data_IF_680706856416
#
_entry.id   IF_680706856416
#
_cell.length_a   1.000
_cell.length_b   1.000
_cell.length_c   1.000
_cell.angle_alpha   90.00
_cell.angle_beta   90.00
_cell.angle_gamma   90.00
#
_symmetry.space_group_name_H-M   'P 1'
#
loop_
_entity.id
_entity.type
_entity.pdbx_description
1 polymer ?
#
# COMPACT_ATOMS: atom_id res chain seq x y z
N UNK A 1 -3.01 23.54 -2.97
CA UNK A 1 -2.42 22.76 -3.65
C UNK A 1 -2.31 21.87 -3.32
N UNK A 2 -3.41 20.52 -3.47
CA UNK A 2 -2.90 19.27 -2.72
C UNK A 2 -1.98 18.47 -3.54
N UNK A 3 -0.70 18.68 -3.28
CA UNK A 3 0.27 17.50 -3.85
C UNK A 3 -0.24 16.30 -4.13
N UNK A 4 -0.33 15.11 -5.04
CA UNK A 4 -1.18 14.21 -5.27
C UNK A 4 0.23 13.25 -4.77
N UNK A 5 1.22 13.08 -4.51
CA UNK A 5 2.16 12.27 -4.52
C UNK A 5 3.36 12.53 -3.71
N UNK A 6 3.54 11.54 -2.48
CA UNK A 6 4.75 12.22 -1.85
C UNK A 6 6.22 11.82 -2.46
N UNK A 7 6.33 11.68 -3.78
CA UNK A 7 7.70 11.77 -4.08
C UNK A 7 8.11 13.50 -4.41
N UNK A 8 6.90 14.03 -4.60
CA UNK A 8 7.25 15.73 -5.35
C UNK A 8 7.14 16.14 -3.88
N UNK A 9 6.20 16.31 -2.27
CA UNK A 9 6.58 17.24 -1.44
C UNK A 9 7.91 16.59 -0.48
N UNK A 10 8.82 15.50 -0.82
CA UNK A 10 10.18 15.18 -0.17
C UNK A 10 11.03 15.32 -0.64
N UNK A 11 11.12 15.86 -2.37
CA UNK A 11 12.36 16.56 -2.58
C UNK A 11 12.49 17.64 -1.71
N UNK A 12 12.35 18.53 -0.48
CA UNK A 12 12.64 19.03 0.31
C UNK A 12 14.06 19.03 1.00
N UNK A 13 14.61 19.47 1.80
CA UNK A 13 16.12 19.46 2.30
C UNK A 13 15.85 18.92 3.84
N UNK A 14 14.64 18.40 4.19
CA UNK A 14 14.87 17.19 6.37
C UNK A 14 15.32 16.33 5.60
N UNK A 15 15.35 16.23 6.90
CA UNK A 15 17.00 15.31 6.93
C UNK A 15 16.42 13.70 7.02
N UNK A 16 16.85 12.26 6.56
CA UNK A 16 16.91 11.47 6.31
C UNK A 16 15.51 10.30 7.10
N UNK A 17 15.78 10.97 8.38
CA UNK A 17 14.76 10.40 9.06
C UNK A 17 13.47 11.11 9.19
N UNK A 18 13.18 11.96 9.52
CA UNK A 18 12.09 13.17 9.22
C UNK A 18 10.82 12.53 7.83
N UNK A 19 12.17 12.31 6.82
CA UNK A 19 11.38 11.25 5.45
C UNK A 19 10.99 10.16 5.35
N UNK A 20 11.74 9.35 6.52
CA UNK A 20 11.41 7.62 6.01
C UNK A 20 10.16 7.68 7.19
N UNK A 21 9.98 9.09 8.52
CA UNK A 21 8.99 8.49 9.33
C UNK A 21 7.59 8.88 8.43
N UNK A 22 7.96 10.37 7.73
CA UNK A 22 6.53 10.69 6.88
C UNK A 22 6.36 9.62 5.88
N UNK A 23 6.89 8.78 5.57
CA UNK A 23 6.97 7.81 4.12
C UNK A 23 6.03 6.54 5.17
N UNK A 24 6.47 5.95 5.81
CA UNK A 24 6.03 4.91 7.03
C UNK A 24 4.47 5.03 7.55
N UNK A 25 4.54 6.97 7.88
CA UNK A 25 3.08 7.08 8.03
C UNK A 25 1.71 7.15 6.88
N UNK A 26 2.52 7.91 5.87
CA UNK A 26 1.55 7.42 4.57
C UNK A 26 1.39 6.51 4.48
N UNK A 27 2.78 5.68 3.91
CA UNK A 27 2.09 4.22 3.60
C UNK A 27 1.94 3.30 4.37
N UNK A 28 2.03 3.31 5.82
CA UNK A 28 1.17 2.41 6.56
C UNK A 28 -0.55 2.88 7.27
N UNK A 29 -0.28 3.88 7.58
CA UNK A 29 -1.99 4.29 8.26
C UNK A 29 -2.94 4.84 7.05
N UNK A 30 -1.85 5.73 5.70
CA UNK A 30 -3.03 5.88 4.69
C UNK A 30 -3.29 5.04 3.72
N UNK A 31 -2.24 4.10 2.89
CA UNK A 31 -2.28 3.25 2.03
C UNK A 31 -2.63 1.88 2.70
N UNK A 32 -2.06 1.82 3.73
CA UNK A 32 -2.18 -0.14 3.82
C UNK A 32 -3.66 0.22 4.64
N UNK A 33 -3.71 0.76 6.04
CA UNK A 33 -5.00 0.57 6.80
C UNK A 33 -6.66 1.02 6.63
N UNK A 34 -6.05 2.44 6.18
CA UNK A 34 -7.40 3.38 5.39
C UNK A 34 -7.68 3.02 4.00
N UNK A 35 -6.52 2.68 3.09
CA UNK A 35 -6.51 2.69 2.03
C UNK A 35 -6.81 1.52 1.19
N UNK A 36 -6.23 0.13 2.09
CA UNK A 36 -6.87 -0.95 1.74
C UNK A 36 -7.30 -1.96 2.58
N UNK A 37 -6.99 -2.20 3.79
CA UNK A 37 -7.57 -2.84 4.84
C UNK A 37 -9.01 -2.42 5.20
N UNK A 38 -9.33 -1.06 5.26
CA UNK A 38 -10.89 -0.66 5.50
C UNK A 38 -11.45 -1.29 4.03
N UNK A 39 -10.83 -0.86 3.03
CA UNK A 39 -11.37 -1.07 1.79
C UNK A 39 -12.43 -2.80 1.58
N UNK A 40 -10.78 -3.21 2.06
CA UNK A 40 -10.88 -5.18 2.14
C UNK A 40 -12.61 -5.32 3.45
N UNK A 41 -12.40 -5.28 4.12
CA UNK A 41 -13.47 -4.87 5.01
C UNK A 41 -14.74 -4.54 4.57
N UNK A 42 -14.86 -3.52 3.57
CA UNK A 42 -15.94 -3.39 3.09
C UNK A 42 -16.43 -4.26 1.78
N UNK A 43 -15.01 -5.46 1.39
CA UNK A 43 -15.36 -6.07 0.38
C UNK A 43 -15.29 -5.10 -1.14
N UNK A 44 -14.55 -4.09 -0.89
CA UNK A 44 -14.24 -2.78 -2.58
C UNK A 44 -12.52 -2.86 -2.24
N UNK A 45 -11.75 -3.74 -2.17
CA UNK A 45 -10.54 -3.70 -1.79
C UNK A 45 -10.13 -3.90 -3.75
N UNK A 46 -10.78 -5.00 -4.40
CA UNK A 46 -10.25 -5.51 -5.60
C UNK A 46 -10.50 -4.66 -6.68
N UNK A 47 -11.96 -4.05 -6.72
CA UNK A 47 -12.08 -3.00 -7.48
C UNK A 47 -10.90 -1.10 -7.64
N UNK A 48 -10.97 -1.50 -6.19
CA UNK A 48 -9.79 -0.38 -5.69
C UNK A 48 -8.61 -0.64 -6.09
N UNK A 49 -7.84 -1.51 -5.63
CA UNK A 49 -6.66 -2.06 -6.63
C UNK A 49 -6.71 -1.82 -8.19
N UNK A 50 -7.97 -2.35 -8.80
CA UNK A 50 -7.71 -2.39 -10.16
C UNK A 50 -7.78 -0.49 -10.70
N UNK A 51 -8.58 0.09 -9.98
CA UNK A 51 -8.54 1.24 -10.52
C UNK A 51 -7.74 1.75 -10.33
N UNK A 52 -6.21 1.65 -8.91
CA UNK A 52 -5.34 2.39 -8.93
C UNK A 52 -4.47 1.94 -9.73
N UNK A 53 -3.84 0.83 -10.52
CA UNK A 53 -2.87 -0.06 -11.19
C UNK A 53 -3.39 0.35 -12.62
N UNK A 54 -5.00 0.46 -12.64
CA UNK A 54 -4.91 1.30 -14.36
C UNK A 54 -4.65 2.49 -14.62
N UNK A 55 -5.14 3.50 -13.27
CA UNK A 55 -4.12 4.68 -13.27
C UNK A 55 -2.81 4.83 -13.47
N UNK A 56 -2.01 3.82 -12.52
CA UNK A 56 -0.58 3.75 -12.93
C UNK A 56 -0.27 3.36 -14.07
N UNK A 57 -1.07 2.33 -14.78
CA UNK A 57 -0.52 1.85 -16.19
C UNK A 57 -0.69 3.25 -17.04
N UNK A 58 -2.06 3.85 -17.26
CA UNK A 58 -2.01 5.01 -17.61
C UNK A 58 -1.24 6.02 -17.81
N UNK A 59 -0.34 6.12 -16.42
CA UNK A 59 0.74 7.26 -16.24
C UNK A 59 2.57 6.70 -16.54
N UNK A 60 2.22 5.68 -16.14
CA UNK A 60 3.61 4.84 -17.03
C UNK A 60 4.21 5.21 -18.21
N UNK A 61 3.39 5.61 -19.34
CA UNK A 61 4.30 5.86 -20.69
C UNK A 61 4.25 7.56 -20.79
N UNK A 62 3.65 8.41 -19.75
CA UNK A 62 4.12 10.03 -20.07
C UNK A 62 5.36 9.55 -19.76
N UNK A 63 5.72 9.28 -17.98
CA UNK A 63 6.56 9.15 -17.36
C UNK A 63 8.00 8.69 -18.20
N UNK A 64 7.82 7.30 -19.25
CA UNK A 64 8.70 6.87 -20.17
C UNK A 64 9.40 7.88 -21.16
N UNK A 65 8.43 8.74 -21.64
CA UNK A 65 8.53 9.64 -22.32
C UNK A 65 9.63 11.11 -21.83
N UNK A 66 9.27 11.43 -20.64
CA UNK A 66 10.45 12.23 -20.02
C UNK A 66 11.40 12.14 -19.33
N UNK A 67 11.42 10.94 -18.50
CA UNK A 67 12.28 10.16 -18.08
C UNK A 67 12.39 8.90 -17.69
N UNK A 68 13.12 7.59 -19.27
CA UNK A 68 12.99 6.32 -19.12
C UNK A 68 13.76 5.90 -17.88
N UNK A 69 14.44 6.53 -17.38
CA UNK A 69 15.52 5.83 -16.12
C UNK A 69 14.84 5.54 -14.79
N UNK A 70 14.00 6.77 -14.40
CA UNK A 70 13.42 6.87 -13.25
C UNK A 70 12.77 5.20 -13.14
N UNK A 71 11.70 5.16 -13.86
CA UNK A 71 10.78 3.88 -14.27
C UNK A 71 11.67 2.77 -13.62
N UNK A 72 12.53 2.49 -13.81
CA UNK A 72 13.31 1.12 -14.28
C UNK A 72 13.95 1.13 -12.34
N UNK A 73 14.34 2.41 -11.84
CA UNK A 73 14.88 2.69 -10.68
C UNK A 73 13.20 2.92 -9.54
N UNK A 74 12.30 2.54 -10.41
CA UNK A 74 11.04 2.96 -9.32
C UNK A 74 10.55 1.54 -9.39
N UNK A 75 10.53 0.26 -9.79
CA UNK A 75 10.06 -0.39 -10.28
C UNK A 75 10.10 -1.74 -9.02
N UNK A 76 11.20 -1.49 -8.43
CA UNK A 76 11.21 -2.30 -7.10
C UNK A 76 10.75 -2.23 -5.63
N UNK A 77 10.34 -0.76 -5.58
CA UNK A 77 9.64 -0.11 -4.70
C UNK A 77 7.75 -0.48 -5.01
N UNK A 78 7.59 -0.02 -6.47
CA UNK A 78 6.35 -0.27 -7.14
C UNK A 78 5.88 -1.65 -6.73
N UNK A 79 6.75 -2.94 -6.97
CA UNK A 79 6.13 -4.26 -6.95
C UNK A 79 6.23 -4.68 -5.24
N UNK A 80 7.21 -3.87 -4.19
CA UNK A 80 6.99 -3.79 -3.04
C UNK A 80 5.34 -3.44 -2.84
N UNK A 81 5.23 -2.43 -3.25
CA UNK A 81 3.69 -1.18 -2.19
C UNK A 81 2.70 -2.58 -3.30
N UNK A 82 2.93 -2.79 -4.47
CA UNK A 82 1.68 -4.09 -4.90
C UNK A 82 1.46 -5.06 -4.02
N UNK A 83 2.66 -5.85 -3.45
CA UNK A 83 2.37 -7.08 -2.75
C UNK A 83 1.63 -6.51 -1.11
N UNK A 84 2.08 -5.63 -0.56
CA UNK A 84 1.90 -4.75 0.64
C UNK A 84 0.78 -4.64 0.64
N UNK A 85 0.02 -4.03 -0.70
CA UNK A 85 -1.38 -3.52 -0.39
C UNK A 85 -2.46 -4.80 -0.85
N UNK A 86 -1.83 -5.44 -1.51
CA UNK A 86 -2.68 -7.20 -1.95
C UNK A 86 -3.03 -7.94 -0.61
N UNK A 87 -1.40 -7.93 -0.03
CA UNK A 87 -1.65 -8.53 1.60
C UNK A 87 -2.22 -7.57 2.43
N UNK A 88 -2.47 -6.50 2.57
CA UNK A 88 -3.53 -5.30 3.11
C UNK A 88 -4.83 -5.66 3.06
N UNK A 89 -5.58 -5.45 1.34
CA UNK A 89 -6.67 -6.24 1.19
C UNK A 89 -7.25 -7.82 1.39
N UNK A 90 -6.02 -8.63 1.33
CA UNK A 90 -6.83 -9.93 1.50
C UNK A 90 -6.78 -9.80 3.08
N UNK A 91 -6.01 -9.63 3.77
CA UNK A 91 -6.17 -9.54 5.39
C UNK A 91 -7.95 -8.67 5.87
N UNK A 92 -8.23 -7.59 5.34
CA UNK A 92 -9.18 -7.06 5.50
C UNK A 92 -10.38 -7.91 4.85
N UNK A 93 -10.26 -8.22 3.70
CA UNK A 93 -11.44 -9.06 3.49
C UNK A 93 -11.72 -9.94 3.94
N UNK A 94 -10.43 -11.21 4.57
CA UNK A 94 -11.08 -12.28 5.51
C UNK A 94 -11.71 -11.71 6.60
N UNK A 95 -11.50 -10.34 7.26
CA UNK A 95 -12.32 -9.88 8.29
C UNK A 95 -13.63 -9.74 7.61
N UNK A 96 -13.94 -8.62 6.66
CA UNK A 96 -15.14 -8.63 6.04
C UNK A 96 -15.80 -9.47 5.84
N UNK A 97 -15.45 -10.39 5.21
CA UNK A 97 -16.21 -11.90 5.21
C UNK A 97 -16.59 -12.65 6.38
N UNK A 98 -16.00 -12.50 7.18
CA UNK A 98 -16.19 -13.07 8.83
C UNK A 98 -17.08 -12.86 9.39
N UNK A 99 -17.26 -10.81 9.10
CA UNK A 99 -18.11 -10.20 9.94
C UNK A 99 -20.04 -10.15 8.93
N UNK A 100 -19.61 -10.09 7.58
CA UNK A 100 -20.77 -9.97 7.16
C UNK A 100 -21.26 -11.34 6.29
N UNK A 101 -20.56 -12.36 5.78
CA UNK A 101 -20.98 -13.43 5.49
C UNK A 101 -20.30 -14.82 6.97
N UNK A 102 -20.67 -14.76 7.69
CA UNK A 102 -20.17 -15.57 8.48
C UNK A 102 -20.31 -17.39 8.23
N UNK A 103 -21.89 -17.50 8.09
CA UNK A 103 -22.18 -18.64 7.72
C UNK A 103 -21.26 -19.16 6.66
N UNK A 104 -21.42 -18.73 5.89
CA UNK A 104 -21.01 -19.10 3.97
C UNK A 104 -19.63 -19.55 4.22
N UNK A 105 -18.79 -18.51 4.69
CA UNK A 105 -17.32 -18.30 5.24
C UNK A 105 -16.98 -19.87 5.80
N UNK A 106 -17.15 -19.84 6.99
CA UNK A 106 -16.99 -20.85 7.85
C UNK A 106 -18.03 -21.72 8.67
N UNK A 107 -18.73 -21.69 8.16
CA UNK A 107 -20.09 -22.80 8.36
C UNK A 107 -21.11 -22.46 9.59
N UNK A 108 -21.64 -23.08 10.14
CA UNK A 108 -22.61 -23.18 11.82
C UNK A 108 -21.66 -22.46 12.74
N UNK A 109 -20.73 -21.53 12.46
CA UNK A 109 -19.82 -20.88 13.70
C UNK A 109 -20.49 -19.76 13.80
N UNK A 110 -20.47 -19.21 15.52
CA UNK A 110 -20.92 -18.15 15.97
C UNK A 110 -20.50 -16.97 15.72
N UNK A 111 -21.06 -15.75 15.21
CA UNK A 111 -20.80 -14.17 14.72
C UNK A 111 -19.17 -14.31 15.65
N UNK A 112 -18.73 -14.24 16.66
CA UNK A 112 -18.04 -14.25 17.27
C UNK A 112 -16.39 -14.97 17.14
N UNK A 113 -17.31 -15.89 17.12
CA UNK A 113 -16.49 -17.19 16.78
C UNK A 113 -15.25 -16.97 15.15
N UNK A 114 -16.35 -16.78 14.56
CA UNK A 114 -16.08 -16.49 12.81
C UNK A 114 -15.17 -15.47 12.48
N UNK A 115 -15.13 -14.18 13.50
CA UNK A 115 -14.40 -13.10 13.49
C UNK A 115 -13.14 -13.26 14.20
N UNK A 116 -12.83 -14.05 15.61
CA UNK A 116 -11.93 -14.09 15.81
C UNK A 116 -11.24 -15.39 15.00
N UNK A 117 -11.70 -16.08 14.40
CA UNK A 117 -10.98 -16.56 13.37
C UNK A 117 -10.52 -15.79 11.93
N UNK A 118 -11.00 -14.77 11.79
CA UNK A 118 -11.15 -14.02 10.76
C UNK A 118 -9.83 -12.88 11.50
N UNK A 119 -9.67 -12.68 12.84
CA UNK A 119 -8.85 -11.57 12.82
C UNK A 119 -7.29 -12.53 12.95
N UNK A 120 -7.68 -13.81 13.79
CA UNK A 120 -6.51 -14.60 13.96
C UNK A 120 -5.71 -14.95 12.64
N UNK A 121 -6.36 -14.91 11.20
CA UNK A 121 -5.75 -15.16 10.02
C UNK A 121 -5.30 -13.94 9.48
N UNK A 122 -6.11 -12.80 9.75
CA UNK A 122 -5.64 -11.39 9.18
C UNK A 122 -4.53 -11.14 9.82
N UNK A 123 -4.08 -11.16 11.29
CA UNK A 123 -3.09 -10.70 11.69
C UNK A 123 -1.59 -11.08 10.98
N UNK A 124 -1.28 -12.35 10.58
CA UNK A 124 0.19 -12.44 9.91
C UNK A 124 0.02 -11.74 8.44
N UNK A 125 -1.30 -11.73 8.14
CA UNK A 125 -1.05 -11.01 6.51
C UNK A 125 -0.92 -9.43 6.66
N UNK A 126 -1.54 -8.61 7.68
CA UNK A 126 -1.35 -7.57 8.68
C UNK A 126 0.47 -7.34 8.85
N UNK A 127 0.90 -8.21 9.12
CA UNK A 127 2.80 -7.70 9.56
C UNK A 127 3.11 -7.85 8.36
N UNK A 128 2.96 -8.53 7.95
CA UNK A 128 3.71 -8.80 6.46
C UNK A 128 3.38 -7.99 5.47
N UNK A 129 2.25 -7.26 5.89
CA UNK A 129 1.77 -6.04 4.27
C UNK A 129 2.81 -5.01 5.12
N UNK A 130 2.97 -4.72 6.39
CA UNK A 130 3.97 -3.61 6.93
C UNK A 130 4.77 -3.52 6.83
N UNK A 131 5.87 -4.67 7.00
CA UNK A 131 7.02 -5.23 6.96
C UNK A 131 7.31 -5.19 5.15
N UNK A 132 6.23 -5.04 4.67
CA UNK A 132 6.87 -4.90 2.75
C UNK A 132 6.88 -3.57 2.94
N UNK A 133 5.93 -2.61 3.79
CA UNK A 133 6.16 -1.60 3.36
C UNK A 133 7.21 -0.53 3.67
N UNK A 134 7.64 -1.25 5.18
CA UNK A 134 8.97 -0.60 5.66
C UNK A 134 10.12 -0.64 4.78
N UNK A 135 10.27 -2.00 4.06
CA UNK A 135 11.39 -2.42 3.44
C UNK A 135 10.81 -0.96 1.75
N UNK A 136 9.33 -0.97 1.45
CA UNK A 136 9.38 0.19 0.03
C UNK A 136 9.64 0.94 0.53
N UNK A 137 9.32 1.46 1.73
CA UNK A 137 9.87 3.06 2.00
C UNK A 137 11.58 3.40 2.34
N UNK A 138 12.16 2.52 2.56
CA UNK A 138 13.60 2.38 3.32
C UNK A 138 14.04 2.62 1.39
N UNK A 139 13.71 1.90 0.54
CA UNK A 139 14.46 1.57 -0.59
C UNK A 139 13.68 3.53 -1.51
N UNK A 140 12.35 3.44 -1.39
CA UNK A 140 12.20 4.76 -2.02
C UNK A 140 12.97 6.06 -1.44
N UNK A 141 13.13 6.08 -0.35
CA UNK A 141 14.44 6.84 0.68
C UNK A 141 15.74 7.07 -0.15
N UNK A 142 15.73 5.69 0.14
CA UNK A 142 17.58 5.44 -0.68
C UNK A 142 17.50 6.38 -2.23
N UNK A 143 16.69 5.56 -3.11
CA UNK A 143 16.29 6.43 -4.41
C UNK A 143 15.96 7.72 -4.45
N UNK A 144 15.41 8.08 -3.09
CA UNK A 144 15.74 9.82 -3.39
C UNK A 144 16.67 10.82 -2.98
N UNK A 145 17.76 9.64 -2.58
CA UNK A 145 19.00 10.50 -2.13
C UNK A 145 20.01 10.06 -2.99
N UNK A 146 20.01 8.83 -3.91
CA UNK A 146 20.70 8.91 -5.31
C UNK A 146 20.25 9.12 -6.46
N UNK A 147 18.88 9.59 -6.62
CA UNK A 147 18.65 10.45 -7.68
C UNK A 147 19.17 12.57 -7.14
N UNK A 148 19.63 13.17 -7.80
CA UNK A 148 19.65 14.29 -7.73
C UNK A 148 18.67 15.41 -7.65
N UNK A 149 18.69 16.65 -7.25
CA UNK A 149 17.30 17.21 -7.68
C UNK A 149 17.15 17.69 -8.90
N UNK A 150 16.06 16.74 -9.90
CA UNK A 150 16.14 16.69 -11.35
C UNK A 150 15.09 17.71 -10.96
N UNK A 151 14.78 19.09 -10.72
CA UNK A 151 14.53 20.19 -10.88
C UNK A 151 14.66 21.47 -10.77
N UNK A 152 15.38 22.30 -11.70
CA UNK A 152 15.51 23.96 -11.74
C UNK A 152 13.94 24.66 -10.89
#
# INVERSE_FOLDING_TARGET
MIYPVPLLSVMGQNPLKDKIICLLHFSILRKCILGMFVLGILNLAMPAIIFRYMLLGALIPIIILDVPYILLLMLPPLILDVLGLSMAAAAGEGIGRAWLLPRRTYGDVGRIEALKIGAKNALPLILKAILIFVLSSILEALLGYVTPPFLP
#
